data_IF_058346490981
#
_entry.id   IF_058346490981
#
_cell.length_a   1.000
_cell.length_b   1.000
_cell.length_c   1.000
_cell.angle_alpha   90.00
_cell.angle_beta   90.00
_cell.angle_gamma   90.00
#
_symmetry.space_group_name_H-M   'P 1'
#
loop_
_entity.id
_entity.type
_entity.pdbx_description
1 polymer ?
#
# COMPACT_ATOMS: atom_id res chain seq x y z
N UNK A 1 -12.37 -10.17 1.86
CA UNK A 1 -11.37 -9.17 2.41
C UNK A 1 -9.77 -9.76 2.53
N UNK A 2 -9.62 -10.40 1.78
CA UNK A 2 -7.99 -11.00 1.55
C UNK A 2 -7.72 -11.18 0.38
N UNK A 3 -6.06 -11.41 0.61
CA UNK A 3 -5.08 -11.71 -0.42
C UNK A 3 -4.71 -12.91 0.07
N UNK A 4 -4.68 -13.89 -1.12
CA UNK A 4 -3.30 -15.13 -0.84
C UNK A 4 -1.78 -14.87 -1.16
N UNK A 5 -1.22 -14.49 -0.25
CA UNK A 5 0.73 -14.18 -0.29
C UNK A 5 1.19 -14.95 -1.07
N UNK A 6 0.51 -16.32 0.00
CA UNK A 6 1.54 -17.51 -0.37
C UNK A 6 1.06 -18.99 0.57
N UNK A 7 2.19 -19.49 0.80
CA UNK A 7 2.41 -20.63 1.94
C UNK A 7 3.06 -20.48 2.61
N UNK A 8 2.96 -20.62 4.04
CA UNK A 8 3.90 -20.37 5.35
C UNK A 8 4.01 -21.43 6.21
N UNK A 9 4.69 -21.44 7.12
CA UNK A 9 4.74 -21.84 8.73
C UNK A 9 5.01 -23.79 8.13
N UNK A 10 5.29 -24.75 9.99
CA UNK A 10 5.44 -25.88 9.60
C UNK A 10 4.28 -26.54 8.87
N UNK A 11 3.34 -26.22 9.06
CA UNK A 11 2.50 -26.98 8.29
C UNK A 11 1.78 -26.61 6.62
N UNK A 12 2.57 -25.20 6.26
CA UNK A 12 2.29 -25.19 4.74
C UNK A 12 1.19 -24.50 4.73
N UNK A 13 0.40 -23.99 5.70
CA UNK A 13 -0.56 -23.08 5.32
C UNK A 13 -1.03 -22.06 4.80
N UNK A 14 -1.80 -21.64 4.21
CA UNK A 14 -2.18 -20.11 3.69
C UNK A 14 -2.19 -19.15 4.09
N UNK A 15 -1.03 -18.53 3.93
CA UNK A 15 -0.94 -17.09 4.32
C UNK A 15 -1.53 -16.09 3.77
N UNK A 16 -2.66 -15.28 4.26
CA UNK A 16 -3.30 -14.45 3.89
C UNK A 16 -2.99 -13.01 4.51
N UNK A 17 -3.36 -11.79 3.84
CA UNK A 17 -3.68 -10.76 4.22
C UNK A 17 -5.00 -10.13 4.02
N UNK A 18 -5.34 -9.93 5.58
CA UNK A 18 -6.92 -9.46 5.35
C UNK A 18 -6.85 -7.98 5.62
N UNK A 19 -6.96 -7.36 4.53
CA UNK A 19 -7.23 -5.95 4.54
C UNK A 19 -7.69 -5.27 4.96
N UNK A 20 -8.75 -5.60 6.08
CA UNK A 20 -9.90 -5.10 6.87
C UNK A 20 -9.34 -5.25 8.02
N UNK A 21 -8.35 -5.91 8.84
CA UNK A 21 -7.65 -6.31 10.04
C UNK A 21 -6.52 -5.77 9.92
N UNK A 22 -5.53 -6.03 8.94
CA UNK A 22 -4.63 -5.24 8.65
C UNK A 22 -4.37 -4.25 7.46
N UNK A 23 -4.53 -2.74 7.68
CA UNK A 23 -4.66 -1.48 6.84
C UNK A 23 -3.63 -1.74 5.76
N UNK A 24 -2.68 -2.30 5.77
CA UNK A 24 -1.23 -1.68 5.05
C UNK A 24 -0.04 -3.00 5.16
N UNK A 25 0.61 -3.07 4.38
CA UNK A 25 1.71 -4.05 3.96
C UNK A 25 3.01 -3.15 4.17
N UNK A 26 4.01 -3.93 5.02
CA UNK A 26 5.46 -3.49 4.70
C UNK A 26 6.50 -4.61 4.23
N UNK A 27 7.22 -4.65 3.06
CA UNK A 27 7.70 -5.86 2.92
C UNK A 27 9.52 -5.41 3.04
N UNK A 28 10.28 -5.80 4.10
CA UNK A 28 11.33 -5.80 4.05
C UNK A 28 12.47 -7.29 3.64
N UNK A 29 13.17 -6.80 2.61
CA UNK A 29 14.05 -7.85 1.92
C UNK A 29 15.32 -7.38 1.24
N UNK A 30 16.46 -8.04 1.08
CA UNK A 30 17.60 -8.38 0.16
C UNK A 30 17.25 -7.96 -0.95
N UNK A 31 18.35 -7.63 -2.10
CA UNK A 31 18.40 -7.22 -3.13
C UNK A 31 17.86 -8.70 -3.90
N UNK A 32 16.74 -8.86 -5.21
CA UNK A 32 16.62 -10.30 -4.98
C UNK A 32 15.71 -11.20 -4.50
N UNK A 33 15.42 -10.80 -2.85
CA UNK A 33 14.63 -11.54 -2.24
C UNK A 33 13.36 -11.96 -2.37
N UNK A 34 12.62 -11.30 -3.68
CA UNK A 34 11.40 -11.60 -4.02
C UNK A 34 10.63 -10.74 -3.99
N UNK A 35 10.90 -9.84 -3.57
CA UNK A 35 9.97 -8.03 -3.01
C UNK A 35 9.05 -7.95 -4.35
N UNK A 36 9.35 -7.97 -5.77
CA UNK A 36 8.32 -7.60 -6.99
C UNK A 36 7.61 -8.83 -7.21
N UNK A 37 7.86 -9.91 -7.04
CA UNK A 37 7.16 -11.44 -7.05
C UNK A 37 5.85 -11.05 -5.81
N UNK A 38 6.40 -10.59 -4.70
CA UNK A 38 5.13 -10.58 -3.53
C UNK A 38 4.44 -9.57 -4.46
N UNK A 39 4.85 -8.78 -5.18
CA UNK A 39 3.65 -7.17 -5.10
C UNK A 39 2.93 -8.06 -6.48
N UNK A 40 3.60 -8.52 -7.69
CA UNK A 40 2.78 -9.61 -8.47
C UNK A 40 1.92 -10.11 -7.70
N UNK A 41 1.72 -11.41 -6.79
CA UNK A 41 0.90 -11.29 -6.54
C UNK A 41 -0.02 -11.36 -5.74
N UNK A 42 0.43 -9.81 -4.67
CA UNK A 42 -0.98 -9.02 -4.52
C UNK A 42 -1.41 -8.50 -5.71
N UNK A 43 -0.75 -7.89 -6.40
CA UNK A 43 -2.04 -7.50 -7.92
C UNK A 43 -2.81 -8.59 -8.66
N UNK A 44 -2.08 -9.21 -8.30
CA UNK A 44 -3.35 -10.19 -9.08
C UNK A 44 -4.20 -11.00 -8.04
N UNK A 45 -4.23 -10.63 -6.70
CA UNK A 45 -5.22 -11.30 -6.06
C UNK A 45 -5.86 -10.38 -5.91
N UNK A 46 -5.77 -9.03 -5.81
CA UNK A 46 -6.96 -7.60 -6.44
C UNK A 46 -7.31 -7.28 -7.13
N UNK A 47 -7.01 -8.21 -8.51
CA UNK A 47 -7.53 -8.09 -9.86
C UNK A 47 -9.01 -9.54 -9.82
N UNK A 48 -8.72 -10.40 -8.85
CA UNK A 48 -9.64 -10.99 -8.92
C UNK A 48 -10.47 -10.56 -7.79
N UNK A 49 -10.33 -9.39 -7.02
CA UNK A 49 -11.82 -8.93 -6.18
C UNK A 49 -12.35 -7.99 -7.45
N UNK A 50 -12.12 -7.79 -8.45
CA UNK A 50 -12.22 -7.04 -9.12
C UNK A 50 -11.71 -5.23 -8.94
N UNK A 51 -12.32 -4.58 -9.84
CA UNK A 51 -12.09 -2.89 -10.21
C UNK A 51 -13.49 -2.19 -8.98
N UNK A 52 -14.94 -2.95 -8.79
CA UNK A 52 -15.38 -2.85 -8.17
C UNK A 52 -15.22 -2.08 -7.24
N UNK A 53 -14.31 -3.01 -6.20
CA UNK A 53 -14.18 -3.11 -4.88
C UNK A 53 -12.54 -2.60 -4.24
N UNK A 54 -11.96 -2.72 -5.85
CA UNK A 54 -10.21 -2.38 -5.36
C UNK A 54 -9.63 -1.67 -6.32
N UNK A 55 -9.06 -0.52 -6.08
CA UNK A 55 -8.40 0.22 -8.01
C UNK A 55 -6.98 0.55 -7.33
N UNK A 56 -6.14 0.22 -8.03
CA UNK A 56 -4.58 0.49 -7.69
C UNK A 56 -4.05 1.66 -8.51
N UNK A 57 -2.83 2.10 -7.07
CA UNK A 57 -2.15 3.28 -7.71
C UNK A 57 -0.95 2.66 -7.79
N UNK A 58 0.02 2.78 -8.80
CA UNK A 58 0.95 2.22 -8.56
C UNK A 58 2.81 3.05 -8.87
N UNK A 59 3.27 2.74 -8.34
CA UNK A 59 4.95 3.31 -7.87
C UNK A 59 5.97 2.52 -8.06
N UNK A 60 6.25 2.73 -9.27
CA UNK A 60 7.66 1.63 -9.81
C UNK A 60 8.16 2.29 -10.64
N UNK A 61 9.20 2.93 -10.19
CA UNK A 61 10.90 3.66 -10.82
C UNK A 61 11.51 2.95 -11.40
N UNK A 62 11.65 1.19 -11.29
CA UNK A 62 11.99 0.47 -12.28
C UNK A 62 11.15 -0.15 -13.15
N UNK A 63 10.03 -0.11 -13.10
CA UNK A 63 9.13 -0.35 -14.41
C UNK A 63 9.02 -2.01 -14.12
N UNK A 64 9.41 -2.52 -13.63
CA UNK A 64 9.03 -4.03 -13.15
C UNK A 64 7.88 -4.71 -13.21
N UNK A 65 6.55 -3.96 -13.17
CA UNK A 65 5.08 -4.28 -13.64
C UNK A 65 4.44 -3.55 -14.46
N UNK A 66 5.62 -3.01 -15.16
CA UNK A 66 4.79 -2.18 -16.35
C UNK A 66 4.56 -3.00 -17.37
N UNK A 67 2.95 -2.91 -18.17
CA UNK A 67 2.29 -3.65 -18.74
C UNK A 67 1.51 -5.24 -17.97
N UNK A 68 1.91 -5.47 -17.06
CA UNK A 68 2.12 -7.10 -16.41
C UNK A 68 0.14 -6.74 -15.61
N UNK A 69 -0.01 -5.26 -15.62
CA UNK A 69 -1.57 -4.71 -14.62
C UNK A 69 -2.71 -4.37 -15.73
N UNK A 70 -4.12 -5.21 -15.03
CA UNK A 70 -5.14 -5.17 -15.85
C UNK A 70 -4.97 -3.61 -16.02
N UNK A 71 -5.12 -3.00 -17.02
CA UNK A 71 -5.39 -1.47 -17.36
C UNK A 71 -6.55 -1.01 -16.47
N UNK A 72 -7.52 -1.75 -16.00
CA UNK A 72 -9.29 -2.04 -15.99
C UNK A 72 -9.03 -1.47 -14.13
N UNK A 73 -8.21 -2.02 -13.56
CA UNK A 73 -7.50 -1.99 -12.45
C UNK A 73 -6.57 -0.47 -11.79
N UNK A 74 -6.15 -0.15 -12.98
CA UNK A 74 -4.99 0.86 -12.60
C UNK A 74 -5.80 2.31 -12.34
N UNK A 75 -5.67 3.26 -11.03
CA UNK A 75 -6.10 4.30 -11.21
C UNK A 75 -5.42 5.17 -11.38
N UNK A 76 -3.76 5.03 -11.12
CA UNK A 76 -2.76 5.43 -11.78
C UNK A 76 -1.29 4.71 -11.77
N UNK A 77 -0.28 5.33 -12.49
CA UNK A 77 0.56 4.73 -12.44
C UNK A 77 1.89 5.47 -12.79
N UNK A 78 3.40 5.29 -12.15
CA UNK A 78 4.12 6.32 -11.81
C UNK A 78 5.49 5.62 -12.44
N UNK A 79 6.18 5.75 -12.94
CA UNK A 79 7.63 5.15 -12.86
C UNK A 79 8.60 6.71 -12.19
N UNK A 80 8.67 8.04 -12.49
CA UNK A 80 9.22 8.87 -12.06
C UNK A 80 8.63 9.81 -11.01
N UNK A 81 9.63 10.71 -10.42
CA UNK A 81 9.93 11.34 -9.04
C UNK A 81 8.21 12.36 -9.28
N UNK A 82 8.33 13.21 -10.83
CA UNK A 82 7.79 14.46 -10.92
C UNK A 82 6.25 13.57 -11.18
N UNK A 83 5.79 12.38 -11.78
CA UNK A 83 4.53 11.51 -11.69
C UNK A 83 4.29 11.30 -10.68
N UNK A 84 5.29 10.73 -9.57
CA UNK A 84 4.98 10.23 -8.57
C UNK A 84 3.98 11.07 -7.47
N UNK A 85 4.90 12.90 -7.44
CA UNK A 85 4.41 13.98 -7.02
C UNK A 85 3.11 14.65 -7.39
N UNK A 86 2.75 14.13 -8.74
CA UNK A 86 1.63 14.47 -9.37
C UNK A 86 0.13 13.12 -9.19
N UNK A 87 0.67 12.28 -9.03
CA UNK A 87 -0.42 11.17 -8.90
C UNK A 87 -0.52 10.83 -7.86
N UNK A 88 0.16 11.26 -6.45
CA UNK A 88 0.05 11.83 -5.06
C UNK A 88 -1.07 12.77 -4.99
N UNK A 89 -0.38 13.73 -5.20
CA UNK A 89 -1.35 15.12 -5.23
C UNK A 89 -3.27 14.65 -5.85
N UNK A 90 -3.10 13.80 -7.20
CA UNK A 90 -4.29 13.52 -7.15
C UNK A 90 -5.48 12.82 -6.23
N UNK A 91 -4.82 11.82 -5.52
CA UNK A 91 -5.19 10.53 -4.70
C UNK A 91 -5.61 11.51 -3.43
N UNK A 92 -4.79 12.33 -3.03
CA UNK A 92 -4.79 13.12 -1.70
C UNK A 92 -6.27 13.52 -1.88
N UNK A 93 -6.45 14.10 -2.95
CA UNK A 93 -8.03 14.84 -3.26
C UNK A 93 -9.32 14.03 -3.06
N UNK A 94 -9.05 12.89 -3.90
CA UNK A 94 -9.87 12.12 -4.35
C UNK A 94 -10.10 11.36 -2.32
N UNK A 95 -8.70 11.07 -1.22
CA UNK A 95 -8.77 10.65 -0.83
C UNK A 95 -9.38 11.89 0.44
N UNK A 96 -9.42 12.60 0.19
CA UNK A 96 -9.74 14.12 1.38
C UNK A 96 -11.57 14.08 1.21
N UNK A 97 -11.86 13.76 -0.48
CA UNK A 97 -13.83 13.76 -0.76
C UNK A 97 -14.33 12.93 0.37
N UNK A 98 -13.21 11.59 1.22
CA UNK A 98 -13.78 10.51 1.54
C UNK A 98 -13.61 10.52 3.41
N UNK A 99 -13.16 12.03 3.88
CA UNK A 99 -13.56 12.16 5.24
C UNK A 99 -14.76 12.31 5.56
N UNK A 100 -15.21 11.93 6.74
CA UNK A 100 -16.15 12.25 7.31
C UNK A 100 -16.31 13.40 7.24
N UNK A 101 -17.62 14.47 7.08
CA UNK A 101 -17.93 15.79 7.50
C UNK A 101 -18.15 15.84 8.62
N UNK A 102 -19.24 16.63 9.33
CA UNK A 102 -19.77 16.91 10.76
C UNK A 102 -21.38 16.52 10.51
N UNK A 103 -21.70 16.23 9.45
CA UNK A 103 -23.11 15.87 9.35
C UNK A 103 -23.23 13.97 9.61
N UNK A 104 -21.89 13.27 9.33
CA UNK A 104 -21.95 12.13 8.87
C UNK A 104 -22.69 11.12 10.74
N UNK A 105 -23.54 10.49 10.07
CA UNK A 105 -23.99 9.81 11.56
C UNK A 105 -22.92 9.11 12.23
N UNK A 106 -23.05 8.63 13.32
CA UNK A 106 -22.64 7.25 14.35
C UNK A 106 -22.72 5.90 13.76
N UNK A 107 -23.65 5.90 13.29
CA UNK A 107 -24.54 4.58 12.38
C UNK A 107 -22.88 4.61 10.98
N UNK A 108 -23.08 5.60 10.29
CA UNK A 108 -22.65 5.49 8.75
C UNK A 108 -21.34 5.66 9.64
N UNK A 109 -20.45 5.62 10.52
CA UNK A 109 -18.91 5.83 10.39
C UNK A 109 -19.03 4.42 11.16
N UNK A 110 -19.88 3.82 11.84
CA UNK A 110 -19.71 2.31 11.85
C UNK A 110 -19.35 1.37 10.52
N UNK A 111 -20.58 1.80 9.91
CA UNK A 111 -20.80 0.69 8.50
C UNK A 111 -19.93 0.96 7.21
N UNK A 112 -18.80 2.61 7.89
CA UNK A 112 -18.55 3.24 6.11
C UNK A 112 -19.35 3.79 5.18
N UNK A 113 -20.29 4.06 5.43
CA UNK A 113 -21.51 4.31 4.55
C UNK A 113 -21.74 5.94 4.11
N UNK A 114 -20.39 6.41 4.15
CA UNK A 114 -21.41 8.15 3.46
C UNK A 114 -20.38 8.30 2.72
N UNK A 115 -19.52 7.37 1.95
CA UNK A 115 -18.91 7.79 0.67
C UNK A 115 -19.39 6.34 -0.09
N UNK A 116 -18.91 5.97 -1.47
CA UNK A 116 -18.83 4.77 -2.19
C UNK A 116 -17.95 4.73 -3.57
N UNK A 117 -17.83 3.43 -3.73
CA UNK A 117 -16.88 3.24 -4.45
C UNK A 117 -15.60 2.00 -4.15
N UNK A 118 -14.62 1.74 -4.76
CA UNK A 118 -13.81 1.10 -4.27
C UNK A 118 -12.65 1.64 -3.68
N UNK A 119 -11.82 0.58 -2.56
CA UNK A 119 -10.52 0.96 -1.75
C UNK A 119 -9.37 1.15 -2.92
N UNK A 120 -8.64 2.37 -2.49
CA UNK A 120 -8.00 2.81 -3.17
C UNK A 120 -6.45 1.79 -2.14
N UNK A 121 -5.88 1.02 -3.25
CA UNK A 121 -4.50 0.18 -3.19
C UNK A 121 -3.16 1.05 -3.57
N UNK A 122 -2.47 1.90 -2.82
CA UNK A 122 -1.35 2.10 -3.08
C UNK A 122 -0.17 1.40 -3.12
N UNK A 123 0.57 0.91 -4.11
CA UNK A 123 1.47 0.14 -4.56
C UNK A 123 2.95 0.82 -4.64
N UNK A 124 3.97 0.45 -3.67
CA UNK A 124 4.65 1.53 -3.85
C UNK A 124 6.35 0.49 -3.87
N UNK A 125 6.41 0.04 -4.99
CA UNK A 125 7.63 -1.06 -4.89
C UNK A 125 9.06 -0.20 -5.25
N UNK A 126 10.02 -0.39 -4.04
CA UNK A 126 10.97 -0.02 -3.92
C UNK A 126 10.74 1.08 -3.21
N UNK A 127 10.73 1.15 -2.31
CA UNK A 127 10.50 2.58 -1.34
C UNK A 127 11.61 3.42 -1.48
N UNK A 128 12.47 3.12 -1.24
CA UNK A 128 14.43 3.53 -1.13
C UNK A 128 14.30 4.17 -2.42
N UNK A 129 13.77 4.11 -3.61
CA UNK A 129 14.34 4.76 -4.76
C UNK A 129 12.79 6.37 -4.84
N UNK A 130 12.44 6.16 -4.02
CA UNK A 130 10.98 6.99 -4.45
C UNK A 130 11.74 8.50 -2.67
N UNK A 131 11.45 9.60 -3.43
CA UNK A 131 11.75 10.59 -2.16
C UNK A 131 11.05 10.74 -1.68
N UNK A 132 10.65 10.53 0.24
CA UNK A 132 10.17 10.53 1.08
C UNK A 132 9.02 11.87 0.97
N UNK A 133 9.49 12.83 0.95
CA UNK A 133 8.85 13.97 0.20
C UNK A 133 7.68 13.99 -0.80
N UNK A 134 7.79 13.41 -1.88
CA UNK A 134 6.65 13.16 -2.40
C UNK A 134 5.39 12.61 -1.96
N UNK A 135 5.31 11.62 -0.79
CA UNK A 135 4.15 11.47 -0.51
C UNK A 135 3.57 12.09 1.20
N UNK A 136 4.60 13.36 1.15
CA UNK A 136 4.07 14.50 1.98
C UNK A 136 2.66 14.86 2.20
N UNK A 137 1.85 14.99 0.78
CA UNK A 137 0.41 15.53 0.72
C UNK A 137 -0.52 14.19 1.07
N UNK A 138 0.42 13.60 1.40
CA UNK A 138 -0.74 11.94 1.81
C UNK A 138 -0.94 12.06 3.76
N UNK A 139 0.37 12.50 4.56
CA UNK A 139 0.45 12.43 5.83
C UNK A 139 -0.98 12.62 6.53
N UNK A 140 -1.90 13.82 5.99
CA UNK A 140 -3.10 14.50 6.63
C UNK A 140 -4.04 13.35 6.40
N UNK A 141 -4.08 12.39 5.26
CA UNK A 141 -5.22 11.20 5.21
C UNK A 141 -4.53 10.42 5.99
N UNK A 142 -3.47 10.03 5.69
CA UNK A 142 -2.87 8.48 6.35
C UNK A 142 -3.11 8.01 7.97
N UNK A 143 -3.65 9.07 8.75
CA UNK A 143 -4.24 8.60 10.49
C UNK A 143 -6.00 8.29 9.79
N UNK A 144 -6.34 8.17 8.64
CA UNK A 144 -7.77 7.83 8.37
C UNK A 144 -7.96 6.87 7.99
N UNK A 145 -6.79 6.34 7.39
CA UNK A 145 -6.74 5.34 5.71
C UNK A 145 -7.91 4.86 5.93
N UNK A 146 -8.05 4.21 7.19
CA UNK A 146 -9.42 2.74 6.66
C UNK A 146 -10.53 3.46 6.89
N UNK A 147 -10.79 4.78 7.15
CA UNK A 147 -12.20 5.28 7.22
C UNK A 147 -12.28 6.10 5.67
N UNK A 148 -11.40 6.37 4.85
CA UNK A 148 -11.14 6.55 3.79
C UNK A 148 -11.01 5.24 2.38
N UNK A 149 -10.96 4.46 2.94
CA UNK A 149 -10.52 3.10 1.83
C UNK A 149 -9.25 2.74 1.42
N UNK A 150 -8.22 3.46 1.82
CA UNK A 150 -6.74 4.14 1.53
C UNK A 150 -6.16 2.28 2.36
N UNK A 151 -5.41 1.56 1.38
CA UNK A 151 -4.25 0.77 1.71
C UNK A 151 -3.27 0.80 1.37
N UNK A 152 -2.08 0.93 2.13
CA UNK A 152 -0.56 0.92 1.72
C UNK A 152 0.08 0.05 1.81
N UNK A 153 0.77 -0.66 0.27
CA UNK A 153 1.65 -1.63 0.18
C UNK A 153 3.04 -1.22 -0.59
N UNK A 154 4.02 -1.76 0.16
CA UNK A 154 5.40 -0.83 0.66
C UNK A 154 6.56 -2.52 0.40
N UNK A 155 7.42 -2.36 -0.43
CA UNK A 155 8.54 -2.56 -0.46
C UNK A 155 9.79 -1.80 -0.36
N UNK A 156 10.64 -2.54 0.44
CA UNK A 156 12.16 -1.73 0.62
C UNK A 156 12.96 -2.76 0.65
N UNK A 157 13.95 -2.15 0.52
CA UNK A 157 15.90 -3.16 0.73
C UNK A 157 15.57 -3.13 2.09
N UNK A 158 16.23 -4.21 2.89
CA UNK A 158 16.86 -4.09 3.87
C UNK A 158 17.98 -3.26 4.75
N UNK A 159 18.68 -3.12 3.70
CA UNK A 159 19.75 -2.29 4.28
C UNK A 159 19.23 -0.33 4.84
N UNK A 160 19.44 0.01 5.68
CA UNK A 160 19.47 1.23 6.10
C UNK A 160 17.34 1.01 6.53
N UNK A 161 16.96 0.21 6.69
CA UNK A 161 15.59 0.12 6.81
C UNK A 161 15.52 0.32 8.56
N UNK A 162 16.42 0.78 9.25
CA UNK A 162 15.77 1.35 10.93
C UNK A 162 15.97 2.79 11.26
N UNK A 163 16.62 3.35 9.90
CA UNK A 163 17.02 4.90 9.67
C UNK A 163 15.61 5.50 8.75
N UNK A 164 14.82 4.62 8.13
CA UNK A 164 13.71 5.00 7.06
C UNK A 164 12.48 4.88 7.96
N UNK A 165 12.45 3.83 9.09
CA UNK A 165 11.31 3.81 10.00
C UNK A 165 10.73 5.28 10.80
N UNK A 166 11.68 5.80 10.45
CA UNK A 166 12.06 7.72 11.65
C UNK A 166 11.12 8.43 9.92
N UNK A 167 11.94 8.04 9.02
CA UNK A 167 10.83 8.89 7.77
C UNK A 167 9.27 9.12 8.03
N UNK A 168 8.64 10.41 7.71
CA UNK A 168 7.47 10.55 8.26
C UNK A 168 6.54 9.56 7.30
N UNK A 169 6.50 9.51 6.39
CA UNK A 169 5.15 8.35 5.56
C UNK A 169 5.40 7.08 5.97
N UNK A 170 7.11 6.33 6.35
CA UNK A 170 6.74 4.93 6.65
C UNK A 170 6.55 4.90 8.19
N UNK A 171 7.09 5.65 8.96
CA UNK A 171 6.50 6.39 10.46
C UNK A 171 5.36 6.13 10.46
N UNK A 172 4.31 6.81 9.80
CA UNK A 172 3.02 6.66 9.78
C UNK A 172 2.41 5.84 9.65
N UNK A 173 2.75 4.84 8.57
CA UNK A 173 2.55 3.97 8.21
C UNK A 173 2.64 2.44 9.39
N UNK A 174 3.78 2.46 9.62
CA UNK A 174 4.32 2.15 10.85
C UNK A 174 3.39 1.48 12.21
N UNK A 175 3.09 2.95 12.65
CA UNK A 175 2.03 3.03 13.78
C UNK A 175 1.02 2.70 13.14
N UNK A 176 0.48 2.33 12.29
CA UNK A 176 -0.68 1.81 12.19
C UNK A 176 -0.91 0.32 12.19
N UNK A 177 0.43 -0.27 12.82
CA UNK A 177 0.16 -1.84 12.98
C UNK A 177 0.21 -2.73 11.23
N UNK A 178 1.24 -2.20 10.37
CA UNK A 178 0.91 -3.06 8.91
C UNK A 178 1.01 -4.59 9.56
N UNK A 179 0.73 -5.19 8.63
CA UNK A 179 1.66 -6.74 8.23
C UNK A 179 2.69 -6.79 7.67
N UNK A 180 4.15 -6.97 8.67
CA UNK A 180 5.22 -7.05 8.60
C UNK A 180 5.70 -8.75 7.39
N UNK A 181 6.50 -8.38 6.42
CA UNK A 181 7.06 -9.32 6.14
C UNK A 181 8.35 -9.00 5.58
N UNK A 182 9.46 -10.28 6.23
CA UNK A 182 10.64 -10.19 6.03
C UNK A 182 11.07 -11.05 4.95
N UNK A 183 11.53 -10.98 3.81
CA UNK A 183 11.80 -11.75 3.08
C UNK A 183 13.17 -12.35 3.42
N UNK A 184 13.98 -11.75 3.63
CA UNK A 184 15.93 -11.89 3.42
C UNK A 184 16.04 -10.43 4.46
N UNK A 185 16.71 -10.94 5.14
CA UNK A 185 17.93 -9.53 6.04
C UNK A 185 19.06 -9.73 6.68
N UNK A 186 20.31 -9.56 6.67
CA UNK A 186 20.92 -9.28 7.75
C UNK A 186 21.30 -9.60 8.84
N UNK A 187 21.24 -10.02 10.02
CA UNK A 187 21.69 -9.54 11.28
C UNK A 187 22.09 -8.53 11.86
N UNK A 188 22.90 -7.70 11.12
CA UNK A 188 23.54 -6.80 10.86
C UNK A 188 22.70 -4.99 10.20
N UNK A 189 21.46 -5.50 9.41
CA UNK A 189 20.31 -4.78 8.80
C UNK A 189 19.03 -4.17 9.99
N UNK A 190 19.32 -4.60 11.12
CA UNK A 190 18.00 -3.68 12.52
C UNK A 190 18.79 -3.14 13.35
#
# INVERSE_FOLDING_TARGET
>A
NSVLLGVGGPKLGAVNWDYLASQHIVCIGAQESGKSTLISTIIAGLTQIGRERARLVVIDHRRSHLGAIDPDMLAGYSASTQETEKLVAVMKITLEERLPSAEVTPQQLKDRSWWTGPDIFLIVDNLDLVADMAFAPLLSVLPHARDVGLHVVITRKSGGCVRALFQPFLAEIKDQSPFIIVLDADKDDG
#
